data_IF_486197098748
#
_entry.id   IF_486197098748
#
_cell.length_a   1.000
_cell.length_b   1.000
_cell.length_c   1.000
_cell.angle_alpha   90.00
_cell.angle_beta   90.00
_cell.angle_gamma   90.00
#
_symmetry.space_group_name_H-M   'P 1'
#
loop_
_entity.id
_entity.type
_entity.pdbx_description
1 polymer ?
#
# COMPACT_ATOMS: atom_id res chain seq x y z
N UNK A 1 11.10 -7.54 12.60
CA UNK A 1 9.57 -7.90 12.44
C UNK A 1 9.68 -9.19 11.16
N UNK A 2 9.14 -10.41 11.87
CA UNK A 2 9.28 -11.48 11.13
C UNK A 2 7.50 -11.80 10.39
N UNK A 3 7.24 -11.09 9.44
CA UNK A 3 5.84 -10.83 9.03
C UNK A 3 5.62 -10.83 7.49
N UNK A 4 5.26 -12.43 7.53
CA UNK A 4 4.49 -12.79 6.14
C UNK A 4 4.99 -12.63 4.99
N UNK A 5 5.91 -11.84 4.15
CA UNK A 5 6.32 -11.59 3.02
C UNK A 5 6.90 -12.75 1.96
N UNK A 6 7.18 -13.45 3.20
CA UNK A 6 7.87 -15.02 2.29
C UNK A 6 5.89 -15.70 1.55
N UNK A 7 4.86 -15.32 2.13
CA UNK A 7 4.27 -15.64 1.23
C UNK A 7 3.29 -15.75 0.03
N UNK A 8 3.94 -14.93 -0.78
CA UNK A 8 3.64 -14.35 -2.40
C UNK A 8 4.39 -14.02 -3.09
N UNK A 9 5.62 -13.99 -3.28
CA UNK A 9 6.69 -13.59 -3.74
C UNK A 9 6.52 -11.97 -3.46
N UNK A 10 7.20 -11.50 -2.82
CA UNK A 10 6.77 -10.18 -2.46
C UNK A 10 8.27 -9.83 -1.72
N UNK A 11 9.63 -9.19 -2.25
CA UNK A 11 11.02 -9.12 -1.85
C UNK A 11 10.68 -8.10 -0.11
N UNK A 12 10.82 -8.44 0.84
CA UNK A 12 10.42 -7.23 1.64
C UNK A 12 11.12 -6.14 1.86
N UNK A 13 12.67 -6.16 1.29
CA UNK A 13 13.01 -4.91 1.29
C UNK A 13 12.58 -4.03 0.27
N UNK A 14 11.92 -4.28 -0.84
CA UNK A 14 11.54 -3.55 -1.97
C UNK A 14 9.74 -2.99 -1.40
N UNK A 15 9.26 -3.83 -0.65
CA UNK A 15 8.25 -3.37 0.13
C UNK A 15 8.22 -2.21 1.54
N UNK A 16 9.75 -1.97 1.79
CA UNK A 16 9.70 -1.03 2.89
C UNK A 16 10.27 -0.34 2.31
N UNK A 17 10.79 -0.55 0.75
CA UNK A 17 11.29 1.27 -0.12
C UNK A 17 9.74 2.01 -0.46
N UNK A 18 9.02 0.97 -0.51
CA UNK A 18 7.77 1.34 -1.07
C UNK A 18 6.81 2.37 -0.03
N UNK A 19 6.75 1.41 0.97
CA UNK A 19 6.38 2.45 2.79
C UNK A 19 7.49 3.66 2.67
N UNK A 20 8.42 3.92 3.02
CA UNK A 20 9.18 4.71 2.98
C UNK A 20 8.89 6.04 2.18
N UNK A 21 9.14 5.84 0.80
CA UNK A 21 9.48 6.65 -0.05
C UNK A 21 8.64 7.13 -1.42
N UNK A 22 7.59 6.10 -1.50
CA UNK A 22 6.33 6.48 -2.10
C UNK A 22 5.84 7.43 -2.01
N UNK A 23 5.45 8.31 -3.34
CA UNK A 23 4.39 9.36 -3.41
C UNK A 23 3.24 9.57 -3.57
N UNK A 24 2.63 8.62 -3.83
CA UNK A 24 1.45 7.99 -4.36
C UNK A 24 0.83 7.26 -2.79
N UNK A 25 -0.16 8.27 -2.18
CA UNK A 25 -0.63 7.90 -0.65
C UNK A 25 -2.35 8.15 -0.53
N UNK A 26 -2.67 7.47 0.09
CA UNK A 26 -4.20 7.58 -0.10
C UNK A 26 -4.84 7.41 1.57
N UNK A 27 -5.76 7.88 1.85
CA UNK A 27 -6.81 7.26 2.96
C UNK A 27 -7.65 6.41 2.46
N UNK A 28 -8.29 5.14 3.05
CA UNK A 28 -9.33 4.56 2.63
C UNK A 28 -10.11 4.43 3.35
N UNK A 29 -11.57 5.52 3.05
CA UNK A 29 -12.75 5.90 3.83
C UNK A 29 -13.24 4.47 4.55
N UNK A 30 -13.33 3.38 3.36
CA UNK A 30 -13.98 2.30 4.40
C UNK A 30 -13.06 1.35 5.44
N UNK A 31 -11.98 1.97 5.13
CA UNK A 31 -11.21 1.15 6.37
C UNK A 31 -10.23 1.84 7.65
N UNK A 32 -10.59 3.46 7.10
CA UNK A 32 -9.77 4.03 7.65
C UNK A 32 -8.21 3.61 7.69
N UNK A 33 -7.94 3.06 6.98
CA UNK A 33 -5.81 2.85 6.95
C UNK A 33 -5.43 4.02 5.92
N UNK A 34 -4.64 4.20 6.27
CA UNK A 34 -3.55 4.79 5.37
C UNK A 34 -3.32 3.56 4.33
N UNK A 35 -3.01 3.95 3.00
CA UNK A 35 -3.02 3.29 1.84
C UNK A 35 -1.46 4.13 1.27
N UNK A 36 -0.34 2.93 0.60
CA UNK A 36 0.65 3.14 -0.10
C UNK A 36 0.41 2.58 -1.24
N UNK A 37 0.74 3.43 -2.32
CA UNK A 37 0.87 2.79 -3.82
C UNK A 37 2.15 2.65 -4.37
N UNK A 38 2.54 1.72 -4.71
CA UNK A 38 4.05 1.57 -5.28
C UNK A 38 4.01 0.78 -6.47
N UNK A 39 5.28 0.55 -7.01
CA UNK A 39 5.83 -0.99 -7.72
C UNK A 39 6.78 -1.74 -6.86
N UNK A 40 6.07 -2.91 -7.23
CA UNK A 40 7.32 -4.00 -7.03
C UNK A 40 7.07 -4.63 -8.47
N UNK A 41 8.97 -4.79 -8.41
CA UNK A 41 9.13 -5.48 -10.24
C UNK A 41 8.04 -4.61 -11.28
N UNK A 42 7.57 -5.10 -12.09
CA UNK A 42 6.29 -4.72 -12.99
C UNK A 42 5.23 -4.52 -12.16
N UNK A 43 4.67 -5.01 -11.20
CA UNK A 43 3.68 -5.12 -10.68
C UNK A 43 3.34 -3.61 -10.16
N UNK A 44 2.11 -2.78 -10.07
CA UNK A 44 1.90 -2.18 -9.25
C UNK A 44 0.69 -2.74 -7.89
N UNK A 45 1.50 -2.32 -6.92
CA UNK A 45 1.01 -2.92 -5.25
C UNK A 45 -0.06 -1.64 -4.64
N UNK A 46 -1.09 -2.20 -3.89
CA UNK A 46 -1.39 -1.39 -2.90
C UNK A 46 -0.85 -1.68 -1.58
N UNK A 47 -0.45 -1.31 -0.68
CA UNK A 47 -0.14 -1.69 1.02
C UNK A 47 -0.61 -0.70 1.26
N UNK A 48 -1.97 -1.23 2.35
CA UNK A 48 -2.40 -0.65 3.42
C UNK A 48 -1.73 -1.11 4.64
N UNK A 49 -1.65 0.13 5.39
CA UNK A 49 -0.73 0.37 6.20
C UNK A 49 -0.92 1.13 7.49
N UNK A 50 -0.95 1.08 8.78
CA UNK A 50 -0.78 1.24 10.19
C UNK A 50 0.31 2.25 10.88
N UNK A 51 0.07 3.57 11.07
CA UNK A 51 1.23 4.19 11.69
C UNK A 51 1.30 4.77 12.78
N UNK A 52 1.86 4.59 13.68
CA UNK A 52 1.90 4.52 15.35
C UNK A 52 3.52 5.88 15.45
N UNK A 53 3.09 6.81 15.29
CA UNK A 53 4.76 7.67 15.56
C UNK A 53 5.62 7.31 14.51
N UNK A 54 6.93 6.92 14.77
CA UNK A 54 7.95 6.46 13.78
C UNK A 54 7.37 4.93 13.47
N UNK A 55 6.71 4.18 14.05
CA UNK A 55 6.33 2.80 13.38
C UNK A 55 6.04 3.14 12.00
N UNK A 56 5.76 2.34 10.57
CA UNK A 56 4.91 1.85 10.17
C UNK A 56 4.62 0.61 9.47
N UNK A 57 3.53 0.06 10.17
CA UNK A 57 2.91 -1.61 10.02
C UNK A 57 2.19 -1.82 8.85
N UNK A 58 2.82 -2.03 8.06
CA UNK A 58 2.25 -2.86 6.60
C UNK A 58 0.70 -4.25 6.86
N UNK A 59 -0.22 -3.94 6.80
CA UNK A 59 -1.33 -4.95 7.05
C UNK A 59 -1.22 -5.93 6.17
N UNK A 60 -1.33 -5.34 4.75
CA UNK A 60 -1.33 -6.39 3.75
C UNK A 60 -0.91 -5.85 2.06
N UNK A 61 -0.10 -6.99 1.35
CA UNK A 61 -0.11 -6.28 -0.04
C UNK A 61 -0.83 -6.78 -1.23
N UNK A 62 -1.30 -5.98 -2.39
CA UNK A 62 -1.68 -6.70 -2.98
C UNK A 62 -1.26 -6.13 -4.17
N UNK A 63 -1.09 -7.07 -5.55
CA UNK A 63 -1.39 -6.45 -7.23
C UNK A 63 -2.40 -5.85 -7.31
N UNK A 64 -2.49 -4.72 -8.27
CA UNK A 64 -3.60 -3.87 -8.60
C UNK A 64 -3.60 -3.29 -9.75
N UNK A 65 -4.21 -2.60 -10.53
CA UNK A 65 -3.62 -2.07 -11.75
C UNK A 65 -4.23 -0.64 -11.49
N UNK A 66 -4.21 0.04 -12.48
CA UNK A 66 -4.62 1.62 -12.15
C UNK A 66 -6.17 2.06 -12.88
N UNK A 67 -6.46 1.19 -13.30
CA UNK A 67 -7.62 1.21 -13.45
C UNK A 67 -8.77 1.22 -12.07
N UNK A 68 -8.10 0.01 -11.38
CA UNK A 68 -8.87 -0.18 -9.72
C UNK A 68 -8.73 0.98 -8.99
N UNK A 69 -7.47 1.54 -9.01
CA UNK A 69 -7.01 2.60 -8.12
C UNK A 69 -8.16 3.98 -8.57
N UNK A 70 -7.82 4.48 -9.65
CA UNK A 70 -9.00 5.18 -10.52
C UNK A 70 -10.35 5.53 -9.93
N UNK A 71 -10.50 3.84 -10.32
CA UNK A 71 -12.12 3.71 -9.77
C UNK A 71 -12.66 3.75 -8.02
N UNK A 72 -11.72 3.50 -7.11
CA UNK A 72 -11.29 3.21 -5.88
C UNK A 72 -11.85 5.47 -5.45
N UNK A 73 -11.01 5.86 -6.15
CA UNK A 73 -10.81 7.60 -6.20
C UNK A 73 -12.12 8.38 -6.72
N UNK A 74 -12.70 7.46 -7.81
CA UNK A 74 -13.67 8.57 -8.44
C UNK A 74 -15.09 8.02 -7.32
N UNK A 75 -15.08 6.92 -7.09
CA UNK A 75 -16.02 6.51 -5.67
C UNK A 75 -15.91 6.88 -4.31
N UNK A 76 -14.74 7.83 -4.46
CA UNK A 76 -14.19 8.70 -3.01
C UNK A 76 -14.05 7.29 -1.86
N UNK A 77 -13.92 5.93 -2.43
CA UNK A 77 -13.21 5.05 -1.63
C UNK A 77 -12.17 5.70 -0.76
N UNK A 78 -10.97 6.00 -1.53
CA UNK A 78 -9.63 6.37 -1.44
C UNK A 78 -9.52 7.92 -1.84
N UNK A 79 -9.16 8.30 -0.51
CA UNK A 79 -9.02 10.02 -0.52
C UNK A 79 -7.92 10.57 -0.70
N UNK A 80 -6.93 11.67 -1.13
CA UNK A 80 -6.09 12.06 -1.48
C UNK A 80 -5.24 12.49 0.50
N UNK A 81 -4.54 11.58 0.88
CA UNK A 81 -3.74 12.04 1.61
C UNK A 81 -2.71 12.68 2.11
#
# INVERSE_FOLDING_TARGET
MKYRAELRGFELSKVEDILRYSGERYLDSTTQRLIVVGKHDDRLVIIPYEKHGSEIIPVSIHATTRQQINFRLKTGRFIYG
#
